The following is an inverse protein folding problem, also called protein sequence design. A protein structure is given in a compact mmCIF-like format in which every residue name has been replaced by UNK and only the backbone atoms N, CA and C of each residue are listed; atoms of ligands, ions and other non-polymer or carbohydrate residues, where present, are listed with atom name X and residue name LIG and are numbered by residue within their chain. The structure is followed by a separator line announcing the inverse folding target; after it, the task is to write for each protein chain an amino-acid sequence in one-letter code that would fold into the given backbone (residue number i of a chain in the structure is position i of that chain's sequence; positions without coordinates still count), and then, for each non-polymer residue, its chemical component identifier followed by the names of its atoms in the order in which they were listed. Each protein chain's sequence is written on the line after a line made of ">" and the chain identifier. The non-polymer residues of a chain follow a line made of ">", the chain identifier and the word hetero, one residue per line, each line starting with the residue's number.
data_IF_679253954953
#
_entry.id   IF_679253954953
#
_cell.length_a   1.000
_cell.length_b   1.000
_cell.length_c   1.000
_cell.angle_alpha   90.00
_cell.angle_beta   90.00
_cell.angle_gamma   90.00
#
_symmetry.space_group_name_H-M   'P 1'
#
loop_
_entity.id
_entity.type
_entity.pdbx_description
1 polymer ?
#
# COMPACT_ATOMS: atom_id res chain seq x y z
N UNK A 1 0.45 -16.13 49.79
CA UNK A 1 1.52 -15.75 49.59
C UNK A 1 3.07 -16.80 48.95
N UNK A 2 3.00 -16.54 47.33
CA UNK A 2 2.97 -15.79 46.39
C UNK A 2 3.60 -16.32 45.17
N UNK A 3 2.60 -16.02 44.04
CA UNK A 3 2.34 -14.90 43.55
C UNK A 3 1.43 -15.37 42.07
N UNK A 4 0.23 -14.44 41.81
CA UNK A 4 -0.31 -14.82 40.12
C UNK A 4 0.63 -14.10 39.45
N UNK A 5 1.03 -14.27 38.22
CA UNK A 5 2.05 -13.57 36.98
C UNK A 5 0.82 -13.83 35.97
N UNK A 6 0.16 -12.51 36.04
CA UNK A 6 -0.93 -12.30 34.63
C UNK A 6 -0.13 -12.13 33.35
N UNK A 7 0.29 -13.04 32.41
CA UNK A 7 0.79 -13.03 31.25
C UNK A 7 0.25 -12.12 30.07
N UNK A 8 0.65 -10.44 30.20
CA UNK A 8 0.13 -9.38 29.46
C UNK A 8 -0.32 -10.16 28.12
N UNK A 9 -1.44 -9.65 27.40
CA UNK A 9 -2.18 -9.82 26.44
C UNK A 9 -1.70 -8.66 25.36
N UNK A 10 -0.74 -8.79 24.87
CA UNK A 10 0.15 -8.07 23.84
C UNK A 10 -1.05 -7.52 22.85
N UNK A 11 -2.11 -6.47 22.91
CA UNK A 11 -2.77 -5.97 21.59
C UNK A 11 -2.05 -5.26 20.72
N UNK A 12 -1.45 -6.17 20.09
CA UNK A 12 -1.01 -5.45 18.06
C UNK A 12 -2.25 -4.54 18.29
N UNK A 13 -1.55 -3.31 18.03
CA UNK A 13 -2.28 -1.89 17.98
C UNK A 13 -2.29 -2.12 16.44
N UNK A 14 -3.05 -2.34 15.26
CA UNK A 14 -3.27 -2.28 14.52
C UNK A 14 -3.22 -0.91 13.95
N UNK A 15 -2.47 -0.58 13.39
CA UNK A 15 -2.15 0.91 12.80
C UNK A 15 -3.58 1.73 12.13
N UNK A 16 -4.02 2.69 12.37
CA UNK A 16 -5.71 3.18 12.05
C UNK A 16 -5.59 3.20 10.73
N UNK A 17 -6.18 2.15 9.99
CA UNK A 17 -6.78 2.31 8.48
C UNK A 17 -7.28 3.29 8.00
N UNK A 18 -6.88 4.51 7.24
CA UNK A 18 -7.72 5.92 6.97
C UNK A 18 -8.65 4.84 5.97
N UNK A 19 -10.07 5.61 6.54
CA UNK A 19 -11.36 5.26 6.26
C UNK A 19 -11.57 5.39 4.17
N UNK A 20 -10.15 6.26 3.83
CA UNK A 20 -10.09 6.47 2.64
C UNK A 20 -9.54 5.57 1.59
N UNK A 21 -8.77 4.91 2.65
CA UNK A 21 -8.15 3.34 1.77
C UNK A 21 -8.89 2.33 1.73
N UNK A 22 -9.91 2.57 2.75
CA UNK A 22 -10.79 1.29 2.58
C UNK A 22 -11.65 1.27 1.26
N UNK A 23 -11.99 2.54 0.77
CA UNK A 23 -12.55 2.84 -0.67
C UNK A 23 -11.87 1.86 -2.13
N UNK A 24 -12.83 1.45 -2.31
CA UNK A 24 -11.92 1.02 -3.89
C UNK A 24 -11.59 1.96 -5.04
N UNK A 25 -10.97 2.72 -4.73
CA UNK A 25 -11.01 3.84 -5.60
C UNK A 25 -9.48 2.96 -6.42
N UNK A 26 -9.53 3.68 -7.43
CA UNK A 26 -7.91 3.39 -8.17
C UNK A 26 -7.00 3.65 -7.64
N UNK A 27 -5.62 2.92 -7.33
CA UNK A 27 -4.49 2.89 -6.21
C UNK A 27 -4.68 2.28 -5.03
N UNK A 28 -5.94 1.98 -4.43
CA UNK A 28 -5.96 1.36 -2.99
C UNK A 28 -6.64 -0.68 -3.45
N UNK A 29 -7.79 -0.98 -2.88
CA UNK A 29 -7.53 -2.52 -2.85
C UNK A 29 -8.48 -2.50 -3.93
N UNK A 30 -8.32 -3.40 -4.39
CA UNK A 30 -8.63 -4.04 -5.56
C UNK A 30 -10.32 -4.57 -5.65
N UNK A 31 -10.77 -3.82 -6.51
CA UNK A 31 -12.73 -4.01 -6.37
C UNK A 31 -12.63 -5.55 -6.48
N UNK A 32 -13.65 -6.40 -5.89
CA UNK A 32 -14.09 -7.61 -6.36
C UNK A 32 -14.77 -7.87 -8.04
N UNK A 33 -15.23 -6.70 -8.27
CA UNK A 33 -15.40 -6.92 -9.85
C UNK A 33 -14.35 -6.77 -11.00
N UNK A 34 -13.47 -5.56 -10.57
CA UNK A 34 -12.23 -5.89 -11.26
C UNK A 34 -11.46 -6.83 -11.36
N UNK A 35 -11.03 -7.62 -10.30
CA UNK A 35 -10.49 -8.84 -9.79
C UNK A 35 -11.10 -9.88 -10.98
N UNK A 36 -12.63 -10.07 -10.97
CA UNK A 36 -13.20 -11.37 -11.66
C UNK A 36 -13.59 -10.61 -13.16
N UNK A 37 -12.74 -9.54 -13.45
CA UNK A 37 -13.16 -9.19 -15.32
C UNK A 37 -11.61 -8.95 -15.58
N UNK A 38 -10.53 -8.57 -15.11
CA UNK A 38 -9.18 -8.78 -15.11
C UNK A 38 -8.42 -9.83 -15.07
N UNK A 39 -9.35 -10.64 -15.87
CA UNK A 39 -8.10 -12.00 -16.24
C UNK A 39 -7.38 -12.51 -17.04
N UNK A 40 -7.07 -11.20 -18.12
CA UNK A 40 -6.16 -11.99 -19.37
C UNK A 40 -5.12 -10.34 -18.85
N UNK A 41 -3.72 -10.66 -19.08
CA UNK A 41 -2.70 -9.52 -18.98
C UNK A 41 -1.57 -9.85 -19.78
N UNK A 42 -0.58 -8.41 -20.34
CA UNK A 42 0.78 -9.26 -20.14
C UNK A 42 1.71 -8.20 -19.72
N UNK A 43 2.68 -9.31 -19.77
CA UNK A 43 4.04 -9.82 -19.21
C UNK A 43 4.56 -8.18 -19.05
N UNK A 44 5.01 -7.66 -18.17
CA UNK A 44 5.68 -6.36 -17.57
C UNK A 44 6.68 -6.24 -16.22
N UNK A 45 8.01 -5.61 -16.31
CA UNK A 45 8.28 -4.87 -15.54
C UNK A 45 7.88 -4.15 -14.73
N UNK A 46 8.33 -3.71 -13.39
CA UNK A 46 7.63 -2.94 -12.28
C UNK A 46 9.11 -2.31 -12.21
N UNK A 47 8.84 -1.17 -11.72
CA UNK A 47 9.48 -0.08 -10.47
C UNK A 47 8.68 0.07 -9.39
N UNK A 48 8.92 0.14 -8.28
CA UNK A 48 8.04 1.17 -7.14
C UNK A 48 8.66 1.78 -6.69
N UNK A 49 8.68 3.48 -6.81
CA UNK A 49 9.22 4.26 -6.08
C UNK A 49 8.71 4.46 -4.55
N UNK A 50 9.86 5.15 -3.49
CA UNK A 50 9.19 5.39 -2.32
C UNK A 50 7.79 6.27 -2.09
N UNK A 51 7.40 7.04 -2.97
CA UNK A 51 6.40 7.99 -3.00
C UNK A 51 4.84 7.40 -3.69
N UNK A 52 4.93 5.83 -3.90
CA UNK A 52 3.80 5.23 -4.58
C UNK A 52 4.04 5.14 -6.12
N UNK A 53 4.23 5.93 -6.46
CA UNK A 53 4.56 5.67 -7.96
C UNK A 53 5.26 4.20 -8.36
N UNK A 54 4.89 3.96 -9.71
CA UNK A 54 4.84 3.09 -10.14
C UNK A 54 5.17 2.94 -11.67
N UNK A 55 6.39 2.57 -11.83
CA UNK A 55 7.27 2.87 -13.57
C UNK A 55 6.78 1.23 -14.14
N UNK A 56 6.04 1.10 -15.25
CA UNK A 56 5.71 -0.29 -15.48
C UNK A 56 6.23 -0.08 -17.21
N UNK A 57 6.67 -1.29 -17.73
CA UNK A 57 7.26 -1.56 -18.73
C UNK A 57 7.54 -2.52 -19.54
N UNK A 58 7.03 -2.81 -20.41
CA UNK A 58 6.79 -4.36 -21.31
C UNK A 58 5.90 -4.08 -22.56
N UNK A 59 6.20 -5.08 -22.88
CA UNK A 59 5.57 -5.34 -24.27
C UNK A 59 4.93 -3.98 -25.33
N UNK A 60 6.60 -2.97 -25.74
CA UNK A 60 6.18 -1.90 -26.25
C UNK A 60 5.14 -0.72 -25.43
N UNK A 61 4.87 -0.79 -24.32
CA UNK A 61 4.60 0.07 -23.63
C UNK A 61 5.07 0.34 -22.51
N UNK A 62 4.88 1.74 -22.34
CA UNK A 62 5.57 2.42 -21.16
C UNK A 62 4.48 3.11 -20.26
N UNK A 63 4.65 3.11 -18.90
CA UNK A 63 3.38 4.10 -18.43
C UNK A 63 3.89 3.86 -16.67
N UNK A 64 3.07 5.12 -16.56
CA UNK A 64 3.37 5.54 -15.26
C UNK A 64 2.28 5.82 -13.97
N UNK A 65 1.84 5.43 -12.93
CA UNK A 65 0.88 4.79 -12.19
C UNK A 65 1.58 5.07 -10.51
N UNK A 66 0.49 5.13 -10.29
CA UNK A 66 0.13 4.81 -8.21
C UNK A 66 0.13 3.89 -7.72
N UNK A 67 0.34 3.65 -6.12
CA UNK A 67 -0.43 2.72 -5.48
C UNK A 67 0.07 3.24 -4.05
N UNK A 68 -1.26 3.20 -3.26
CA UNK A 68 -1.00 4.25 -1.89
C UNK A 68 -0.10 3.19 -0.67
N UNK A 69 -0.24 1.68 -1.30
CA UNK A 69 0.88 0.99 -0.85
C UNK A 69 2.34 0.72 -1.47
N UNK A 70 3.26 1.56 -1.44
CA UNK A 70 4.62 1.14 -2.38
C UNK A 70 5.03 -0.32 -1.34
N UNK A 71 5.39 0.01 -0.14
CA UNK A 71 6.11 -1.27 0.52
C UNK A 71 5.26 -1.94 0.23
N UNK A 72 4.18 -2.73 0.21
CA UNK A 72 3.34 -3.94 0.21
C UNK A 72 3.17 -4.26 -1.03
N UNK A 73 3.35 -3.32 -2.00
CA UNK A 73 3.80 -3.99 -3.66
C UNK A 73 5.06 -4.04 -3.67
N UNK A 74 5.72 -3.37 -3.43
CA UNK A 74 7.41 -3.96 -3.71
C UNK A 74 7.92 -4.81 -2.77
N UNK A 75 7.23 -5.32 -1.50
CA UNK A 75 7.86 -6.65 -1.27
C UNK A 75 6.79 -7.91 -1.75
N UNK A 76 5.70 -7.94 -2.35
CA UNK A 76 5.45 -8.87 -3.58
C UNK A 76 6.13 -8.52 -4.73
N UNK A 77 6.59 -7.70 -5.27
CA UNK A 77 7.86 -7.51 -6.51
C UNK A 77 8.69 -8.07 -6.07
N UNK A 78 9.48 -8.43 -5.18
CA UNK A 78 11.20 -9.19 -4.38
C UNK A 78 10.84 -10.35 -4.66
N UNK A 79 9.60 -11.18 -4.62
CA UNK A 79 9.59 -12.88 -4.82
C UNK A 79 9.61 -12.58 -6.77
N UNK A 80 8.91 -11.71 -7.15
CA UNK A 80 9.08 -12.02 -9.12
C UNK A 80 10.33 -11.40 -9.19
N UNK A 81 10.58 -10.89 -8.80
CA UNK A 81 12.45 -9.90 -9.50
C UNK A 81 11.75 -8.56 -10.21
N UNK A 82 10.55 -7.89 -9.83
CA UNK A 82 9.94 -6.81 -10.26
C UNK A 82 8.52 -7.18 -11.79
N UNK A 83 8.62 -8.55 -11.91
CA UNK A 83 8.29 -9.07 -12.89
C UNK A 83 6.33 -9.32 -12.51
N UNK A 84 5.67 -9.03 -13.22
CA UNK A 84 4.47 -9.08 -12.76
C UNK A 84 3.28 -9.00 -14.44
N UNK A 85 1.92 -9.05 -14.32
CA UNK A 85 1.27 -9.03 -15.58
C UNK A 85 0.54 -7.75 -15.53
N UNK A 86 0.51 -6.91 -16.35
CA UNK A 86 -0.46 -5.55 -16.60
C UNK A 86 -1.77 -5.95 -17.06
N UNK A 87 -2.95 -6.31 -16.57
CA UNK A 87 -4.02 -6.29 -16.98
C UNK A 87 -5.52 -4.96 -16.87
N UNK A 88 -6.08 -5.34 -17.56
CA UNK A 88 -7.08 -4.60 -18.14
C UNK A 88 -7.92 -3.68 -16.21
N UNK A 89 -8.61 -2.77 -16.40
CA UNK A 89 -8.72 -1.57 -15.22
C UNK A 89 -7.97 -1.19 -14.71
N UNK A 90 -6.56 -1.38 -14.81
CA UNK A 90 -5.69 -0.89 -14.08
C UNK A 90 -5.30 -2.19 -13.21
N UNK A 91 -5.74 -2.91 -13.13
CA UNK A 91 -4.66 -4.06 -12.48
C UNK A 91 -3.30 -4.66 -12.51
N UNK A 92 -2.74 -4.12 -12.15
CA UNK A 92 -1.35 -5.16 -11.50
C UNK A 92 -1.44 -6.79 -11.32
N UNK A 93 -0.71 -7.43 -11.60
CA UNK A 93 -1.30 -9.14 -11.09
C UNK A 93 0.47 -9.79 -10.61
N UNK A 94 0.64 -9.82 -9.59
CA UNK A 94 2.26 -10.32 -9.30
C UNK A 94 2.02 -11.83 -8.98
N UNK A 95 3.15 -12.55 -9.49
CA UNK A 95 3.27 -13.94 -8.84
C UNK A 95 3.32 -13.75 -7.71
N UNK A 96 2.62 -14.81 -6.95
CA UNK A 96 2.79 -15.06 -5.63
C UNK A 96 3.62 -16.59 -5.41
N UNK A 97 5.01 -16.85 -5.49
CA UNK A 97 5.07 -18.43 -5.24
C UNK A 97 5.15 -19.38 -6.60
N UNK A 98 4.87 -20.36 -6.00
CA UNK A 98 5.42 -21.61 -6.57
C UNK A 98 3.65 -21.30 -7.79
N UNK A 99 2.95 -21.59 -6.80
CA UNK A 99 1.78 -21.81 -7.33
C UNK A 99 1.02 -20.64 -8.62
N UNK A 100 0.14 -21.05 -9.70
CA UNK A 100 -0.38 -20.21 -10.24
C UNK A 100 -0.93 -18.58 -9.43
N UNK A 101 -0.76 -18.59 -8.49
CA UNK A 101 -1.77 -17.67 -7.23
C UNK A 101 -0.89 -16.22 -7.70
N UNK A 102 -1.52 -15.42 -7.31
CA UNK A 102 -1.31 -14.22 -8.01
C UNK A 102 -1.80 -12.87 -6.79
N UNK A 103 -1.02 -11.92 -6.60
CA UNK A 103 -1.22 -10.94 -5.41
C UNK A 103 -1.92 -9.78 -6.61
N UNK A 104 -3.16 -8.90 -6.17
CA UNK A 104 -3.97 -8.55 -7.12
C UNK A 104 -3.32 -6.90 -6.49
N UNK A 105 -3.46 -5.96 -7.16
CA UNK A 105 -3.01 -4.36 -6.91
C UNK A 105 -4.19 -3.76 -8.40
N UNK A 106 -4.98 -2.84 -7.20
CA UNK A 106 -5.42 -1.52 -8.58
C UNK A 106 -3.82 -0.01 -7.99
N UNK A 107 -4.39 0.32 -9.04
CA UNK A 107 -3.16 1.00 -9.63
C UNK A 107 -4.20 2.87 -10.59
N UNK A 108 -3.96 3.68 -9.65
CA UNK A 108 -4.49 4.85 -10.16
C UNK A 108 -3.35 5.97 -11.39
N UNK A 109 -4.51 6.21 -12.11
CA UNK A 109 -3.54 7.05 -13.26
C UNK A 109 -3.26 8.56 -13.06
N UNK A 110 -2.83 8.97 -11.86
CA UNK A 110 -3.05 10.36 -11.53
C UNK A 110 -2.09 10.23 -9.69
N UNK A 111 -1.35 10.93 -9.60
CA UNK A 111 -0.60 11.18 -8.47
C UNK A 111 -1.69 12.29 -8.02
N UNK A 112 -1.95 13.60 -8.91
CA UNK A 112 -2.39 15.03 -8.72
C UNK A 112 -3.97 14.35 -8.08
N UNK A 113 -4.54 13.18 -8.46
CA UNK A 113 -5.80 13.22 -8.25
C UNK A 113 -5.38 12.02 -6.48
N UNK A 114 -4.47 12.36 -6.03
CA UNK A 114 -4.18 11.82 -5.08
C UNK A 114 -5.14 12.32 -4.01
N UNK A 115 -6.45 11.86 -3.50
CA UNK A 115 -6.98 11.79 -2.06
C UNK A 115 -5.53 10.86 -1.37
N UNK A 116 -4.82 11.80 -0.96
CA UNK A 116 -3.65 11.41 -0.19
C UNK A 116 -5.10 10.85 1.16
N UNK A 117 -4.83 9.59 1.70
CA UNK A 117 -4.98 9.12 2.64
C UNK A 117 -4.13 9.90 3.32
N UNK A 118 -4.89 10.57 5.11
CA UNK A 118 -4.09 10.86 5.72
C UNK A 118 -2.89 10.64 6.43
N UNK A 119 -1.65 11.11 5.97
CA UNK A 119 -0.41 10.38 6.39
C UNK A 119 -0.43 10.24 7.75
N UNK A 120 -0.49 8.92 8.49
CA UNK A 120 -0.85 8.81 9.85
C UNK A 120 0.53 8.60 10.27
N UNK A 121 1.72 9.27 9.70
CA UNK A 121 2.61 9.77 10.67
C UNK A 121 2.64 10.80 11.27
N UNK A 122 2.47 10.25 12.45
CA UNK A 122 2.49 11.07 13.60
C UNK A 122 2.95 12.88 13.63
N UNK A 123 1.87 13.85 13.65
CA UNK A 123 1.93 14.85 14.23
C UNK A 123 2.40 14.29 15.52
N UNK A 124 3.57 14.17 15.70
CA UNK A 124 4.32 14.86 17.08
C UNK A 124 4.12 15.90 17.19
N UNK A 125 3.26 16.94 17.64
CA UNK A 125 3.59 18.50 18.01
C UNK A 125 4.67 18.34 18.69
N UNK A 126 5.80 19.28 18.60
CA UNK A 126 6.83 19.72 19.51
C UNK A 126 5.57 20.18 21.07
N UNK A 127 6.10 19.07 21.77
CA UNK A 127 5.45 19.57 23.01
C UNK A 127 6.09 21.14 23.47
N UNK A 128 4.98 22.14 23.53
CA UNK A 128 5.91 23.32 23.58
C UNK A 128 6.55 23.67 25.04
N UNK A 129 7.77 23.78 25.12
CA UNK A 129 8.09 23.77 26.22
C UNK A 129 8.91 25.23 26.83
N UNK A 130 7.90 26.36 27.32
CA UNK A 130 7.93 27.11 28.25
C UNK A 130 7.06 28.08 28.88
N UNK A 131 6.06 27.76 29.75
CA UNK A 131 5.32 28.97 30.52
C UNK A 131 5.64 28.56 31.87
N UNK A 132 6.94 28.42 32.07
CA UNK A 132 7.19 29.03 33.60
C UNK A 132 6.56 30.02 34.30
N UNK A 133 5.49 29.54 34.90
CA UNK A 133 4.36 30.86 35.56
C UNK A 133 5.37 31.08 37.29
N UNK A 134 6.37 31.79 37.44
CA UNK A 134 6.50 32.43 38.78
C UNK A 134 6.23 33.57 38.76
N UNK A 135 4.98 33.08 40.00
CA UNK A 135 3.86 34.39 40.07
C UNK A 135 4.05 34.45 41.95
N UNK A 136 5.04 34.89 42.51
CA UNK A 136 5.16 35.78 44.04
C UNK A 136 4.71 34.88 44.93
#
# INVERSE_FOLDING_TARGET
>A
MTTEERGAEERTQIPPVDHRCTLYTPGHHVHPTQARTSTRGIPVCVRVQPDGQVDIEGSGMSLVRWNHDPHRLNSALRGSAGKAQWRTHDVLAVPSGPSDSMHLFSLGRNRSASTRCADNTRQHQPEHPDDRKDTT
#
